data_IF_507701185719
#
_entry.id   IF_507701185719
#
_cell.length_a   1.000
_cell.length_b   1.000
_cell.length_c   1.000
_cell.angle_alpha   90.00
_cell.angle_beta   90.00
_cell.angle_gamma   90.00
#
_symmetry.space_group_name_H-M   'P 1'
#
loop_
_entity.id
_entity.type
_entity.pdbx_description
1 polymer ?
#
# COMPACT_ATOMS: atom_id res chain seq x y z
N UNK A 1 -3.50 14.07 11.13
CA UNK A 1 -3.75 13.11 10.81
C UNK A 1 -2.48 13.30 9.17
N UNK A 2 -1.77 11.64 8.94
CA UNK A 2 -1.07 11.81 8.07
C UNK A 2 -1.42 10.89 7.15
N UNK A 3 -0.94 10.55 5.82
CA UNK A 3 -1.04 9.84 4.01
C UNK A 3 0.33 10.01 4.09
N UNK A 4 -0.18 7.92 3.79
CA UNK A 4 1.31 8.08 3.61
C UNK A 4 1.51 7.20 2.38
N UNK A 5 0.73 7.13 1.28
CA UNK A 5 1.06 6.29 0.14
C UNK A 5 -0.56 6.87 -0.81
N UNK A 6 -0.36 6.92 -1.50
CA UNK A 6 -1.78 7.41 -3.09
C UNK A 6 -1.04 6.44 -3.75
N UNK A 7 -1.80 5.51 -4.38
CA UNK A 7 -1.98 4.41 -5.58
C UNK A 7 -2.67 3.99 -6.07
N UNK A 8 -2.35 4.11 -7.39
CA UNK A 8 -3.13 3.48 -8.68
C UNK A 8 -2.94 2.76 -9.09
N UNK A 9 -3.40 1.47 -9.00
CA UNK A 9 -2.85 -0.07 -9.75
C UNK A 9 -4.53 -0.72 -10.77
N UNK A 10 -3.62 -1.21 -11.64
CA UNK A 10 -4.26 -2.49 -12.61
C UNK A 10 -4.38 -3.54 -12.03
N UNK A 11 -6.12 -3.82 -11.93
CA UNK A 11 -6.21 -5.48 -11.40
C UNK A 11 -6.03 -5.78 -12.31
N UNK A 12 -5.25 -7.24 -12.39
CA UNK A 12 -5.51 -8.13 -13.48
C UNK A 12 -5.76 -9.16 -12.86
N UNK A 13 -5.98 -10.76 -13.70
CA UNK A 13 -6.49 -11.59 -13.67
C UNK A 13 -6.17 -12.43 -12.25
N UNK A 14 -4.58 -12.16 -12.28
CA UNK A 14 -3.80 -13.01 -11.59
C UNK A 14 -2.31 -12.08 -10.94
N UNK A 15 -2.24 -10.86 -11.62
CA UNK A 15 -1.10 -10.05 -10.34
C UNK A 15 -2.13 -8.55 -10.60
N UNK A 16 -1.58 -7.33 -9.53
CA UNK A 16 -1.93 -6.42 -9.71
C UNK A 16 -0.71 -5.51 -10.58
N UNK A 17 -0.88 -4.77 -11.54
CA UNK A 17 -0.10 -3.71 -11.62
C UNK A 17 0.22 -1.96 -11.43
N UNK A 18 1.21 -1.82 -10.73
CA UNK A 18 1.05 -0.70 -10.32
C UNK A 18 1.41 0.75 -11.31
N UNK A 19 0.29 1.34 -11.66
CA UNK A 19 0.53 2.67 -12.33
C UNK A 19 1.22 3.52 -12.19
N UNK A 20 0.70 4.36 -11.24
CA UNK A 20 1.51 5.69 -10.35
C UNK A 20 1.17 5.49 -9.19
N UNK A 21 2.14 5.81 -8.27
CA UNK A 21 2.47 5.82 -6.56
C UNK A 21 2.91 7.45 -6.71
N UNK A 22 2.30 7.71 -5.22
CA UNK A 22 2.94 8.87 -4.39
C UNK A 22 3.02 8.42 -3.00
N UNK A 23 4.46 8.66 -2.43
CA UNK A 23 4.74 8.74 -1.46
C UNK A 23 4.82 9.70 0.03
N UNK A 24 4.69 9.81 1.10
CA UNK A 24 4.89 10.86 2.10
C UNK A 24 5.84 10.15 3.33
N UNK A 25 6.41 10.06 3.21
CA UNK A 25 7.68 9.20 4.25
C UNK A 25 8.04 10.22 4.83
N UNK A 26 8.11 11.39 4.92
CA UNK A 26 9.03 12.42 5.42
C UNK A 26 9.22 12.58 7.18
N UNK A 27 8.37 11.54 7.65
CA UNK A 27 7.74 11.14 9.25
C UNK A 27 8.58 9.83 9.65
N UNK A 28 9.32 9.07 8.43
CA UNK A 28 10.26 7.91 8.95
C UNK A 28 11.56 8.52 8.92
N UNK A 29 12.21 8.19 9.79
CA UNK A 29 13.68 8.27 9.57
C UNK A 29 14.40 7.37 8.50
N UNK A 30 15.52 8.12 7.89
CA UNK A 30 15.85 8.50 6.54
C UNK A 30 16.22 6.98 6.03
N UNK A 31 16.57 6.30 6.67
CA UNK A 31 17.30 5.29 6.47
C UNK A 31 16.39 3.64 6.40
N UNK A 32 15.32 4.08 6.99
CA UNK A 32 14.04 3.25 7.15
C UNK A 32 13.66 3.52 5.77
N UNK A 33 12.83 4.97 5.17
CA UNK A 33 11.91 5.09 3.86
C UNK A 33 11.80 4.60 2.62
N UNK A 34 13.06 3.86 2.57
CA UNK A 34 12.88 2.80 1.13
C UNK A 34 12.23 1.67 1.46
N UNK A 35 12.52 0.85 3.07
CA UNK A 35 12.10 -0.42 3.21
C UNK A 35 10.33 0.09 3.54
N UNK A 36 9.67 1.32 3.69
CA UNK A 36 8.74 1.61 4.31
C UNK A 36 8.02 1.97 2.96
N UNK A 37 8.49 2.19 1.74
CA UNK A 37 8.38 2.77 0.76
C UNK A 37 7.97 1.14 0.12
N UNK A 38 8.55 0.51 0.05
CA UNK A 38 8.80 -1.03 -0.69
C UNK A 38 7.47 -1.92 0.07
N UNK A 39 7.39 -1.70 1.40
CA UNK A 39 6.17 -2.38 2.19
C UNK A 39 4.99 -1.65 1.63
N UNK A 40 4.41 -0.27 1.61
CA UNK A 40 3.39 0.31 1.09
C UNK A 40 3.09 0.05 -0.42
N UNK A 41 4.15 -0.26 -1.37
CA UNK A 41 3.70 -0.90 -2.28
C UNK A 41 3.71 -2.24 -2.68
N UNK A 42 4.23 -3.48 -1.87
CA UNK A 42 3.74 -4.59 -2.10
C UNK A 42 2.59 -4.65 -1.18
N UNK A 43 1.83 -3.80 -0.06
CA UNK A 43 0.60 -3.83 0.48
C UNK A 43 -0.07 -3.71 -0.43
N UNK A 44 -0.31 -2.09 -1.17
CA UNK A 44 -0.74 -2.23 -2.29
C UNK A 44 -1.52 -3.37 -2.81
N UNK A 45 -0.55 -3.71 -3.73
CA UNK A 45 -0.43 -4.71 -4.66
C UNK A 45 -1.49 -6.01 -4.10
N UNK A 46 -0.92 -6.36 -3.01
CA UNK A 46 -1.55 -7.24 -1.76
C UNK A 46 -3.03 -7.54 -1.81
N UNK A 47 -3.79 -6.13 -1.83
CA UNK A 47 -4.74 -5.80 -1.53
C UNK A 47 -5.66 -5.64 -2.12
N UNK A 48 -5.16 -5.26 -3.66
CA UNK A 48 -5.59 -5.11 -4.67
C UNK A 48 -5.96 -6.92 -5.28
N UNK A 49 -4.71 -7.57 -4.80
CA UNK A 49 -4.93 -8.96 -5.77
C UNK A 49 -6.19 -9.64 -5.10
N UNK A 50 -6.47 -9.76 -3.51
CA UNK A 50 -7.52 -10.19 -2.97
C UNK A 50 -8.66 -9.23 -2.69
N UNK A 51 -9.14 -8.26 -2.97
CA UNK A 51 -10.23 -7.50 -3.11
C UNK A 51 -10.92 -7.98 -4.27
N UNK A 52 -12.21 -7.68 -4.12
CA UNK A 52 -13.32 -8.18 -5.52
C UNK A 52 -13.25 -6.85 -6.51
N UNK A 53 -13.55 -7.28 -8.10
CA UNK A 53 -13.74 -5.84 -8.17
C UNK A 53 -15.15 -5.38 -7.97
N UNK A 54 -15.37 -3.98 -7.92
CA UNK A 54 -16.09 -2.69 -7.93
C UNK A 54 -16.95 -3.20 -6.01
N UNK A 55 -15.76 -3.55 -5.58
CA UNK A 55 -15.54 -3.54 -4.12
C UNK A 55 -15.32 -2.63 -3.15
N UNK A 56 -15.37 -1.50 -1.75
CA UNK A 56 -14.82 -0.70 -0.93
C UNK A 56 -14.30 -1.44 -0.14
N UNK A 57 -13.15 -1.54 0.51
CA UNK A 57 -13.11 -2.24 1.51
C UNK A 57 -11.71 -1.60 2.87
N UNK A 58 -11.93 -1.59 3.69
CA UNK A 58 -10.57 -0.72 4.55
C UNK A 58 -9.81 -1.98 5.46
N UNK A 59 -9.00 -2.16 5.34
CA UNK A 59 -8.02 -2.86 5.66
C UNK A 59 -6.76 -2.63 7.13
N UNK A 60 -7.39 -3.05 8.25
CA UNK A 60 -6.31 -2.22 9.66
C UNK A 60 -5.42 -3.28 9.73
N UNK A 61 -4.26 -2.90 9.37
CA UNK A 61 -3.08 -3.71 10.03
C UNK A 61 -3.23 -3.54 11.51
N UNK A 62 -3.33 -5.08 12.10
CA UNK A 62 -2.38 -4.92 13.53
C UNK A 62 -1.04 -4.84 13.83
N UNK A 63 -1.25 -3.49 14.13
CA UNK A 63 0.24 -3.34 15.01
C UNK A 63 0.30 -4.33 16.12
N UNK A 64 1.00 -5.23 16.40
CA UNK A 64 1.26 -6.33 17.85
C UNK A 64 0.99 -5.39 18.63
N UNK A 65 -0.11 -5.50 19.33
CA UNK A 65 0.10 -5.05 20.44
C UNK A 65 0.59 -6.54 22.05
N UNK A 66 1.10 -6.24 22.85
CA UNK A 66 1.50 -6.70 24.02
C UNK A 66 1.42 -8.67 23.76
#
# INVERSE_FOLDING_TARGET
>A
MKLYSLSVLYKGSTKSNLLKAAYDLSSFSFFQRSSVQEFMTFTSALIVERSSQGSRASVKEQAGGE
#
